data_IF_743750271258
#
_entry.id   IF_743750271258
#
_cell.length_a   1.000
_cell.length_b   1.000
_cell.length_c   1.000
_cell.angle_alpha   90.00
_cell.angle_beta   90.00
_cell.angle_gamma   90.00
#
_symmetry.space_group_name_H-M   'P 1'
#
loop_
_entity.id
_entity.type
_entity.pdbx_description
1 polymer ?
#
# COMPACT_ATOMS: atom_id res chain seq x y z
N UNK A 1 39.62 16.06 -67.54
CA UNK A 1 40.01 15.99 -67.09
C UNK A 1 39.32 16.59 -64.92
N UNK A 2 39.35 15.14 -64.76
CA UNK A 2 41.12 14.61 -63.88
C UNK A 2 40.54 14.01 -62.74
N UNK A 3 40.45 12.69 -62.47
CA UNK A 3 40.29 11.52 -61.53
C UNK A 3 40.95 12.16 -60.04
N UNK A 4 40.19 11.34 -58.42
CA UNK A 4 40.84 10.36 -58.03
C UNK A 4 41.40 11.37 -56.47
N UNK A 5 40.80 10.59 -55.66
CA UNK A 5 41.19 9.94 -54.25
C UNK A 5 41.84 10.86 -53.10
N UNK A 6 42.04 10.94 -51.96
CA UNK A 6 41.91 10.25 -50.85
C UNK A 6 41.68 10.69 -49.45
N UNK A 7 41.09 9.61 -48.62
CA UNK A 7 41.01 9.75 -47.40
C UNK A 7 42.19 10.92 -46.36
N UNK A 8 41.46 11.28 -45.40
CA UNK A 8 42.36 10.69 -43.87
C UNK A 8 40.81 11.57 -42.48
N UNK A 9 40.28 10.78 -41.97
CA UNK A 9 40.06 10.23 -40.41
C UNK A 9 40.64 11.00 -39.51
N UNK A 10 39.87 11.70 -38.71
CA UNK A 10 40.10 11.96 -37.37
C UNK A 10 38.97 13.00 -36.55
N UNK A 11 37.72 12.73 -36.19
CA UNK A 11 37.57 12.05 -34.97
C UNK A 11 37.98 12.93 -33.56
N UNK A 12 37.21 13.55 -32.40
CA UNK A 12 36.10 12.74 -31.52
C UNK A 12 35.65 13.82 -30.44
N UNK A 13 34.20 13.72 -30.51
CA UNK A 13 34.07 14.53 -29.07
C UNK A 13 32.39 13.49 -28.88
N UNK A 14 32.53 12.95 -27.57
CA UNK A 14 31.38 12.91 -26.81
C UNK A 14 30.47 12.35 -27.24
N UNK A 15 30.38 11.14 -26.83
CA UNK A 15 29.64 10.63 -25.53
C UNK A 15 29.46 9.21 -24.71
N UNK A 16 29.65 9.15 -23.68
CA UNK A 16 29.43 7.84 -22.73
C UNK A 16 27.90 7.36 -22.39
N UNK A 17 28.14 5.90 -23.16
CA UNK A 17 27.10 5.38 -23.24
C UNK A 17 27.58 3.70 -22.31
N UNK A 18 26.93 3.09 -21.17
CA UNK A 18 27.44 2.23 -20.44
C UNK A 18 26.49 1.11 -21.42
N UNK A 19 27.00 0.35 -22.32
CA UNK A 19 27.04 -1.26 -22.39
C UNK A 19 26.70 -2.26 -22.03
N UNK A 20 25.38 -2.52 -21.55
CA UNK A 20 25.02 -3.43 -20.65
C UNK A 20 26.06 -5.39 -21.29
N UNK A 21 26.75 -5.56 -20.54
CA UNK A 21 27.20 -6.85 -20.65
C UNK A 21 26.21 -8.27 -20.46
N UNK A 22 25.91 -9.04 -21.22
CA UNK A 22 25.59 -10.13 -21.15
C UNK A 22 26.64 -11.53 -20.65
N UNK A 23 25.98 -11.35 -19.36
CA UNK A 23 26.52 -12.22 -18.78
C UNK A 23 26.18 -13.79 -19.33
N UNK A 24 27.04 -14.71 -19.92
CA UNK A 24 26.39 -16.25 -20.54
C UNK A 24 26.67 -17.13 -19.08
N UNK A 25 25.61 -17.66 -18.63
CA UNK A 25 25.52 -18.88 -17.54
C UNK A 25 25.99 -20.59 -17.83
N UNK A 26 26.85 -21.40 -18.11
CA UNK A 26 27.00 -22.47 -18.51
C UNK A 26 26.49 -23.01 -17.45
N UNK A 27 25.97 -24.53 -17.93
CA UNK A 27 25.24 -25.78 -17.17
C UNK A 27 26.36 -26.68 -16.03
N UNK A 28 25.82 -26.13 -14.84
CA UNK A 28 26.71 -27.38 -14.45
C UNK A 28 26.18 -27.73 -12.95
N UNK A 29 25.93 -29.23 -13.12
CA UNK A 29 25.41 -29.53 -11.48
C UNK A 29 26.25 -30.24 -10.96
N UNK A 30 25.75 -30.11 -9.28
CA UNK A 30 26.03 -30.40 -8.51
C UNK A 30 25.31 -30.19 -7.09
N UNK A 31 24.62 -31.05 -6.68
CA UNK A 31 24.76 -31.55 -5.33
C UNK A 31 25.40 -31.03 -3.89
N UNK A 32 24.20 -31.41 -2.70
CA UNK A 32 24.31 -31.51 -1.74
C UNK A 32 24.59 -30.02 -0.52
N UNK A 33 23.27 -29.84 -0.01
CA UNK A 33 23.20 -29.07 1.17
C UNK A 33 24.08 -27.89 1.83
N UNK A 34 24.17 -26.97 1.33
CA UNK A 34 24.70 -25.89 2.46
C UNK A 34 23.59 -24.32 2.39
N UNK A 35 23.31 -24.13 3.14
CA UNK A 35 22.50 -22.68 3.04
C UNK A 35 23.07 -21.55 2.95
N UNK A 36 23.01 -21.29 1.51
CA UNK A 36 24.11 -20.15 1.11
C UNK A 36 23.14 -18.71 1.26
N UNK A 37 23.83 -17.56 2.13
CA UNK A 37 23.35 -16.41 3.17
C UNK A 37 23.10 -15.70 1.62
N UNK A 38 21.90 -15.11 1.22
CA UNK A 38 21.48 -14.18 0.04
C UNK A 38 22.44 -12.97 0.80
N UNK A 39 23.41 -12.41 0.33
CA UNK A 39 23.61 -10.78 0.68
C UNK A 39 23.15 -10.00 -0.03
N UNK A 40 21.97 -8.90 0.69
CA UNK A 40 20.83 -7.86 -0.42
C UNK A 40 21.74 -6.57 -0.02
N UNK A 41 23.02 -6.72 -0.54
CA UNK A 41 23.38 -5.18 -0.23
C UNK A 41 23.15 -4.58 -1.53
N UNK A 42 22.93 -5.33 -2.56
CA UNK A 42 23.11 -4.74 -4.25
C UNK A 42 21.53 -5.07 -4.80
N UNK A 43 20.21 -5.33 -4.66
CA UNK A 43 19.18 -5.44 -5.19
C UNK A 43 18.93 -3.76 -4.81
N UNK A 44 18.79 -3.09 -6.35
CA UNK A 44 18.23 -1.86 -7.03
C UNK A 44 17.01 -1.56 -6.07
N UNK A 45 16.85 -1.10 -5.47
CA UNK A 45 15.45 -0.65 -4.44
C UNK A 45 14.85 0.82 -5.61
N UNK A 46 13.87 -0.01 -6.78
CA UNK A 46 13.66 1.52 -7.57
C UNK A 46 11.95 1.41 -6.36
N UNK A 47 12.14 2.18 -5.43
CA UNK A 47 11.04 2.70 -5.12
C UNK A 47 10.33 3.59 -6.23
N UNK A 48 8.98 3.02 -6.46
CA UNK A 48 8.52 3.74 -7.72
C UNK A 48 7.86 5.27 -6.93
N UNK A 49 8.36 6.33 -7.61
CA UNK A 49 7.82 6.89 -6.98
C UNK A 49 6.31 7.26 -7.03
N UNK A 50 5.47 6.98 -5.75
CA UNK A 50 4.00 7.45 -5.79
C UNK A 50 3.95 9.08 -5.71
N UNK A 51 3.32 9.30 -6.87
CA UNK A 51 2.57 10.87 -6.81
C UNK A 51 1.64 10.77 -5.72
N UNK A 52 2.05 11.14 -4.19
CA UNK A 52 1.18 11.89 -3.73
C UNK A 52 1.15 13.19 -3.74
N UNK A 53 -0.46 13.25 -4.31
CA UNK A 53 -0.87 15.18 -4.37
C UNK A 53 -1.61 14.61 -3.25
N UNK A 54 -0.94 15.65 -2.55
CA UNK A 54 -1.49 16.22 -1.28
C UNK A 54 -2.13 17.70 -1.29
N UNK A 55 -3.12 17.75 -1.39
CA UNK A 55 -4.29 18.74 -1.06
C UNK A 55 -4.48 19.26 0.12
N UNK A 56 -3.38 20.55 0.61
CA UNK A 56 -3.70 20.98 1.49
C UNK A 56 -5.23 21.93 1.80
N UNK A 57 -5.81 21.26 2.50
CA UNK A 57 -7.25 22.24 2.26
C UNK A 57 -7.31 23.23 3.20
N UNK A 58 -6.94 24.50 3.13
CA UNK A 58 -6.64 25.35 4.42
C UNK A 58 -8.59 26.13 4.42
N UNK A 59 -9.27 25.58 5.95
CA UNK A 59 -10.57 25.99 5.72
C UNK A 59 -10.13 27.43 6.88
N UNK A 60 -10.73 28.44 6.31
CA UNK A 60 -10.82 29.60 6.99
C UNK A 60 -12.18 29.35 7.48
N UNK A 61 -11.48 29.77 8.76
CA UNK A 61 -13.36 30.30 10.07
C UNK A 61 -12.67 31.35 10.48
N UNK A 62 -13.75 32.29 9.62
CA UNK A 62 -13.72 33.83 10.31
C UNK A 62 -14.59 33.52 11.37
N UNK A 63 -14.62 33.51 12.71
CA UNK A 63 -15.19 35.11 13.12
C UNK A 63 -15.26 35.08 14.81
N UNK A 64 -14.75 36.29 15.26
CA UNK A 64 -13.78 37.07 16.26
C UNK A 64 -14.94 36.36 18.07
N UNK A 65 -13.59 36.54 19.42
CA UNK A 65 -13.59 37.13 20.37
C UNK A 65 -12.73 36.91 21.17
N UNK A 66 -12.09 38.18 21.78
CA UNK A 66 -11.31 37.80 22.77
C UNK A 66 -11.68 37.83 24.01
N UNK A 67 -10.41 36.52 23.87
CA UNK A 67 -10.11 36.79 25.87
C UNK A 67 -8.69 35.76 25.64
N UNK A 68 -7.54 36.23 26.26
CA UNK A 68 -6.58 35.66 27.24
C UNK A 68 -5.79 34.64 26.74
N UNK A 69 -4.83 34.34 26.01
CA UNK A 69 -3.65 33.96 26.82
C UNK A 69 -3.75 32.16 26.81
N UNK A 70 -4.24 31.23 25.70
CA UNK A 70 -3.03 29.98 25.65
C UNK A 70 -3.64 29.71 24.29
N UNK A 71 -2.43 29.62 23.41
CA UNK A 71 -2.22 29.21 22.58
C UNK A 71 -1.95 27.67 22.61
N UNK A 72 -3.33 26.78 22.75
CA UNK A 72 -3.66 25.84 23.38
C UNK A 72 -3.13 25.28 21.72
N UNK A 73 -1.57 24.79 21.12
CA UNK A 73 -1.71 24.80 19.97
C UNK A 73 -2.94 23.68 19.13
N UNK A 74 -3.12 24.53 17.54
CA UNK A 74 -4.06 24.16 16.87
C UNK A 74 -4.23 22.33 16.33
N UNK A 75 -4.25 21.88 17.41
CA UNK A 75 -3.90 20.23 16.72
C UNK A 75 -4.48 19.85 15.62
N UNK A 76 -3.76 20.07 14.69
CA UNK A 76 -4.16 19.33 13.32
C UNK A 76 -4.32 17.92 13.30
N UNK A 77 -5.18 17.38 13.04
CA UNK A 77 -5.44 15.61 12.58
C UNK A 77 -5.44 15.63 10.71
N UNK A 78 -4.67 15.04 10.42
CA UNK A 78 -4.58 14.90 8.86
C UNK A 78 -4.52 13.16 8.77
N UNK A 79 -5.67 13.06 7.92
CA UNK A 79 -6.25 12.06 6.89
C UNK A 79 -5.17 11.72 5.78
N UNK A 80 -5.52 10.36 5.06
CA UNK A 80 -4.84 10.30 3.57
C UNK A 80 -5.62 9.14 3.17
N UNK A 81 -5.81 9.82 1.78
CA UNK A 81 -5.90 8.86 0.65
C UNK A 81 -4.93 8.01 -0.28
N UNK A 82 -4.72 7.28 -0.46
CA UNK A 82 -3.67 6.62 -1.04
C UNK A 82 -4.32 5.91 -2.51
N UNK A 83 -4.51 6.67 -3.29
CA UNK A 83 -4.86 5.74 -4.50
C UNK A 83 -3.84 5.41 -5.48
N UNK A 84 -4.28 4.53 -5.82
CA UNK A 84 -3.37 3.55 -6.76
C UNK A 84 -3.52 3.83 -7.90
N UNK A 85 -2.66 3.89 -9.04
CA UNK A 85 -2.54 4.08 -10.58
C UNK A 85 -3.34 2.72 -11.23
N UNK A 86 -4.35 3.21 -11.66
CA UNK A 86 -4.96 2.85 -12.53
C UNK A 86 -4.03 1.76 -13.36
N UNK A 87 -4.28 0.48 -13.01
CA UNK A 87 -2.85 -0.32 -14.23
C UNK A 87 -3.89 -0.66 -15.28
N UNK A 88 -3.08 -0.80 -16.63
CA UNK A 88 -3.45 -1.27 -17.65
C UNK A 88 -3.80 -2.45 -17.92
N UNK A 89 -4.51 -2.66 -18.74
CA UNK A 89 -5.64 -4.07 -18.50
C UNK A 89 -4.20 -4.78 -19.13
N UNK A 90 -4.87 -5.91 -19.58
CA UNK A 90 -3.78 -7.09 -20.48
C UNK A 90 -3.78 -7.18 -22.10
N UNK A 91 -2.23 -6.91 -22.65
CA UNK A 91 -2.61 -7.26 -23.77
C UNK A 91 -2.85 -8.28 -24.60
N UNK A 92 -3.78 -8.75 -25.06
CA UNK A 92 -4.52 -9.82 -25.55
C UNK A 92 -3.76 -9.99 -27.37
N UNK A 93 -1.94 -10.91 -27.88
CA UNK A 93 -1.90 -11.07 -29.17
C UNK A 93 -2.39 -11.27 -30.06
N UNK A 94 -3.19 -12.74 -29.38
CA UNK A 94 -4.21 -13.37 -30.34
C UNK A 94 -5.65 -12.24 -31.22
N UNK A 95 -5.41 -11.70 -30.16
CA UNK A 95 -6.86 -10.76 -30.78
C UNK A 95 -5.57 -9.24 -31.81
N UNK A 96 -4.90 -8.77 -31.54
CA UNK A 96 -4.19 -8.13 -32.32
C UNK A 96 -3.72 -9.18 -33.41
N UNK A 97 -3.18 -10.15 -33.60
CA UNK A 97 -2.95 -10.89 -34.88
C UNK A 97 -4.10 -11.11 -35.43
N UNK A 98 -4.92 -11.44 -35.13
CA UNK A 98 -6.34 -11.75 -35.83
C UNK A 98 -6.95 -10.26 -36.48
N UNK A 99 -6.89 -9.03 -36.12
CA UNK A 99 -6.94 -7.80 -36.40
C UNK A 99 -5.95 -6.98 -37.24
N UNK A 100 -5.15 -8.27 -37.81
CA UNK A 100 -3.63 -7.80 -39.11
C UNK A 100 -2.77 -7.09 -38.62
N UNK A 101 -2.57 -6.97 -37.14
CA UNK A 101 -1.22 -6.00 -37.24
C UNK A 101 -0.14 -7.17 -36.49
N UNK A 102 0.79 -6.20 -37.37
CA UNK A 102 2.03 -7.28 -37.12
C UNK A 102 2.59 -7.15 -35.48
N UNK A 103 3.00 -8.46 -35.56
CA UNK A 103 4.31 -8.59 -34.62
C UNK A 103 5.39 -7.97 -34.47
N UNK A 104 5.66 -7.43 -32.76
CA UNK A 104 6.65 -6.79 -32.47
C UNK A 104 6.40 -5.55 -32.04
N UNK A 105 7.17 -4.02 -32.72
CA UNK A 105 7.09 -2.98 -32.11
C UNK A 105 5.60 -2.26 -32.07
N UNK A 106 4.85 -2.61 -32.96
CA UNK A 106 2.97 -2.48 -33.04
C UNK A 106 2.75 -3.16 -31.99
N UNK A 107 2.96 -3.96 -31.62
CA UNK A 107 2.20 -4.68 -30.39
C UNK A 107 2.54 -3.36 -28.88
N UNK A 108 4.18 -2.96 -28.96
CA UNK A 108 4.18 -1.93 -27.92
C UNK A 108 3.72 -0.99 -27.68
N UNK A 109 2.96 -0.13 -29.28
CA UNK A 109 2.96 0.79 -29.32
C UNK A 109 1.05 0.83 -28.49
N UNK A 110 0.48 -0.57 -29.15
CA UNK A 110 -0.88 -0.29 -28.69
C UNK A 110 -0.84 -0.49 -27.47
N UNK A 111 0.56 -1.16 -26.38
CA UNK A 111 0.04 -1.40 -25.12
C UNK A 111 0.56 -0.32 -24.13
N UNK A 112 1.05 0.76 -25.25
CA UNK A 112 1.13 2.36 -24.38
C UNK A 112 0.04 3.22 -24.92
N UNK A 113 -1.17 2.59 -25.34
CA UNK A 113 -2.48 3.57 -25.93
C UNK A 113 -2.12 4.23 -27.35
N UNK A 114 -0.81 3.95 -28.04
CA UNK A 114 -0.96 4.46 -29.62
C UNK A 114 -1.56 3.68 -30.26
N UNK A 115 -2.19 4.23 -31.50
CA UNK A 115 -3.25 3.95 -32.16
C UNK A 115 -1.94 2.85 -33.35
N UNK A 116 -2.72 1.64 -33.94
CA UNK A 116 -1.38 1.47 -35.35
C UNK A 116 -2.35 1.39 -36.22
N UNK A 117 -1.77 1.47 -37.44
CA UNK A 117 -2.27 0.87 -39.10
C UNK A 117 -1.62 -0.42 -39.00
N UNK A 118 -2.81 -1.57 -39.58
CA UNK A 118 -2.71 -2.73 -39.14
C UNK A 118 -2.27 -2.75 -41.30
N UNK A 119 -1.84 -4.46 -41.82
CA UNK A 119 -1.76 -4.84 -42.80
C UNK A 119 -2.53 -4.21 -43.54
N UNK A 120 -4.11 -4.28 -43.64
CA UNK A 120 -5.04 -4.21 -44.46
C UNK A 120 -5.30 -2.19 -44.91
N UNK A 121 -4.69 -1.59 -44.12
CA UNK A 121 -4.96 0.20 -44.00
C UNK A 121 -5.59 0.34 -43.22
N UNK A 122 -6.02 0.02 -42.34
CA UNK A 122 -7.06 -0.26 -40.84
C UNK A 122 -6.38 0.35 -39.99
N UNK A 123 -7.50 1.53 -38.84
CA UNK A 123 -6.68 1.72 -37.45
C UNK A 123 -7.24 0.93 -36.52
N UNK A 124 -6.27 -0.20 -35.82
CA UNK A 124 -6.45 -0.63 -34.88
C UNK A 124 -5.72 0.35 -33.42
N UNK A 125 -7.17 0.35 -32.91
CA UNK A 125 -6.86 0.97 -31.16
C UNK A 125 -6.80 -0.19 -30.39
N UNK A 126 -6.23 0.69 -29.17
CA UNK A 126 -5.51 -0.35 -28.26
C UNK A 126 -6.64 -1.17 -27.44
N UNK A 127 -8.00 -0.14 -27.36
CA UNK A 127 -9.16 -0.89 -26.62
C UNK A 127 -9.94 -2.31 -27.20
N UNK A 128 -9.81 -2.46 -28.63
CA UNK A 128 -9.64 -3.41 -29.29
C UNK A 128 -9.26 -4.73 -28.89
N UNK A 129 -7.74 -4.87 -28.47
CA UNK A 129 -6.55 -5.65 -28.47
C UNK A 129 -6.11 -5.83 -26.81
N UNK A 130 -6.48 -5.52 -26.06
CA UNK A 130 -6.72 -5.29 -24.29
C UNK A 130 -7.86 -4.96 -23.38
N UNK A 131 -7.48 -5.73 -23.08
CA UNK A 131 -8.53 -6.09 -21.63
C UNK A 131 -8.74 -4.75 -20.97
N UNK A 132 -9.91 -4.48 -20.29
CA UNK A 132 -10.52 -3.25 -19.72
C UNK A 132 -9.51 -2.84 -18.49
N UNK A 133 -8.69 -1.89 -18.25
CA UNK A 133 -8.17 -1.14 -17.09
C UNK A 133 -8.76 -1.43 -15.97
N UNK A 134 -7.34 -1.75 -14.95
CA UNK A 134 -8.08 -2.31 -13.64
C UNK A 134 -8.62 -1.21 -12.97
N UNK A 135 -9.70 -0.89 -12.42
CA UNK A 135 -10.31 0.01 -11.73
C UNK A 135 -9.19 0.27 -10.75
N UNK A 136 -8.51 2.15 -10.08
CA UNK A 136 -8.49 2.55 -9.01
C UNK A 136 -8.55 1.39 -7.64
N UNK A 137 -7.88 0.85 -6.45
CA UNK A 137 -7.77 0.68 -5.34
C UNK A 137 -7.23 1.48 -4.90
N UNK A 138 -8.19 2.10 -3.39
CA UNK A 138 -7.90 3.12 -2.58
C UNK A 138 -7.33 2.20 -1.72
N UNK A 139 -6.34 2.74 -0.51
CA UNK A 139 -6.52 2.77 0.89
C UNK A 139 -6.92 3.73 1.50
N UNK A 140 -7.37 4.12 2.87
CA UNK A 140 -7.60 5.42 3.79
C UNK A 140 -7.03 5.07 5.50
N UNK A 141 -6.04 6.35 5.47
CA UNK A 141 -5.71 6.29 6.96
C UNK A 141 -6.65 7.41 7.37
N UNK A 142 -7.09 7.59 8.33
CA UNK A 142 -8.22 8.28 9.26
C UNK A 142 -7.06 8.73 10.63
N UNK A 143 -7.19 9.12 10.67
CA UNK A 143 -6.75 9.75 11.91
C UNK A 143 -7.70 10.87 12.54
N UNK A 144 -8.10 10.05 13.79
CA UNK A 144 -9.45 11.08 14.55
C UNK A 144 -9.18 11.13 16.17
N UNK A 145 -8.08 12.22 16.45
CA UNK A 145 -7.73 11.99 18.36
C UNK A 145 -8.87 12.20 18.91
N UNK A 146 -10.01 12.53 18.98
CA UNK A 146 -11.06 12.68 19.75
C UNK A 146 -12.21 12.93 18.87
N UNK A 147 -13.79 12.96 20.06
CA UNK A 147 -14.89 12.96 19.30
C UNK A 147 -15.05 14.61 19.14
N UNK A 148 -14.64 15.32 19.30
CA UNK A 148 -14.65 16.52 18.57
C UNK A 148 -14.24 16.73 16.93
N UNK A 149 -13.02 15.94 16.85
CA UNK A 149 -12.96 15.58 15.35
C UNK A 149 -14.03 14.91 14.45
N UNK A 150 -14.87 14.38 14.71
CA UNK A 150 -15.57 13.42 14.22
C UNK A 150 -16.34 14.16 12.95
N UNK A 151 -17.03 15.18 13.46
CA UNK A 151 -18.15 16.17 12.65
C UNK A 151 -17.26 16.74 11.61
N UNK A 152 -15.78 17.30 11.83
CA UNK A 152 -15.09 18.01 10.90
C UNK A 152 -14.57 16.86 9.66
N UNK A 153 -14.61 15.61 10.28
CA UNK A 153 -13.93 14.54 9.49
C UNK A 153 -14.91 13.76 8.54
N UNK A 154 -16.46 13.58 9.19
CA UNK A 154 -17.21 13.55 8.12
C UNK A 154 -17.40 14.60 7.11
N UNK A 155 -17.51 16.13 7.63
CA UNK A 155 -17.57 16.93 6.05
C UNK A 155 -16.83 17.04 5.34
N UNK A 156 -15.50 16.23 5.39
CA UNK A 156 -14.67 16.29 4.41
C UNK A 156 -14.95 16.13 3.34
N UNK A 157 -14.97 16.81 2.02
CA UNK A 157 -15.38 16.47 0.89
C UNK A 157 -14.93 15.31 -0.03
N UNK A 158 -13.99 15.07 0.12
CA UNK A 158 -12.94 13.69 -0.55
C UNK A 158 -13.80 12.33 0.26
N UNK A 159 -13.49 12.71 1.37
CA UNK A 159 -14.12 11.26 2.09
C UNK A 159 -16.06 11.10 2.14
N UNK A 160 -16.48 12.58 2.02
CA UNK A 160 -17.86 11.96 0.99
C UNK A 160 -17.79 11.60 -0.50
N UNK A 161 -16.71 12.20 -1.29
CA UNK A 161 -17.08 11.85 -2.51
C UNK A 161 -17.06 10.15 -2.80
N UNK A 162 -15.85 9.56 -1.46
CA UNK A 162 -15.75 8.00 -1.71
C UNK A 162 -16.82 7.15 -0.65
N UNK A 163 -17.97 7.72 -0.27
CA UNK A 163 -18.94 7.60 0.13
C UNK A 163 -20.28 7.65 -0.32
N UNK A 164 -20.71 8.68 -1.23
CA UNK A 164 -21.66 9.14 -1.63
C UNK A 164 -21.96 8.67 -3.17
N UNK A 165 -20.86 8.12 -4.06
CA UNK A 165 -20.68 7.27 -5.31
C UNK A 165 -21.46 8.53 -6.59
N UNK A 166 -21.09 9.95 -6.33
CA UNK A 166 -21.64 10.66 -7.11
C UNK A 166 -21.50 11.32 -8.52
N UNK A 167 -19.87 10.80 -8.20
CA UNK A 167 -19.13 11.38 -9.37
C UNK A 167 -18.84 10.51 -10.54
N UNK A 168 -19.29 9.88 -11.05
CA UNK A 168 -18.84 9.03 -11.87
C UNK A 168 -17.65 8.26 -12.19
N UNK A 169 -16.58 7.94 -10.65
CA UNK A 169 -15.36 7.54 -10.63
C UNK A 169 -15.47 6.54 -9.93
N UNK A 170 -15.00 5.21 -10.87
CA UNK A 170 -14.81 3.94 -10.19
C UNK A 170 -14.23 3.43 -9.62
N UNK A 171 -13.74 4.88 -7.98
CA UNK A 171 -12.95 4.28 -7.43
C UNK A 171 -13.27 2.86 -5.78
N UNK A 172 -12.63 2.30 -5.86
CA UNK A 172 -12.64 1.61 -4.85
C UNK A 172 -12.25 1.48 -3.77
N UNK A 173 -12.50 1.83 -2.53
CA UNK A 173 -11.85 1.66 -1.31
C UNK A 173 -11.72 -0.07 -0.99
N UNK A 174 -10.57 0.09 -0.51
CA UNK A 174 -10.70 -1.52 0.18
C UNK A 174 -10.16 -1.71 1.40
N UNK A 175 -9.37 -0.95 1.87
CA UNK A 175 -9.09 -0.72 3.53
C UNK A 175 -8.97 0.27 4.05
N UNK A 176 -8.91 0.52 5.37
CA UNK A 176 -9.12 1.65 6.00
C UNK A 176 -8.48 1.66 7.44
N UNK A 177 -7.57 2.45 7.43
CA UNK A 177 -6.58 2.16 8.63
C UNK A 177 -6.96 3.47 9.63
N UNK A 178 -7.54 2.93 10.71
CA UNK A 178 -8.05 3.77 11.99
C UNK A 178 -7.09 4.06 12.90
N UNK A 179 -6.22 5.25 12.98
CA UNK A 179 -5.30 5.91 13.78
C UNK A 179 -6.05 6.46 14.89
N UNK A 180 -6.90 6.17 15.40
CA UNK A 180 -8.21 6.70 16.26
C UNK A 180 -8.02 5.55 17.39
N UNK A 181 -8.52 6.56 18.93
CA UNK A 181 -8.53 5.64 19.71
C UNK A 181 -9.84 4.99 20.37
N UNK A 182 -9.78 4.23 20.74
CA UNK A 182 -11.00 3.13 21.36
C UNK A 182 -12.15 3.83 21.29
N UNK A 183 -12.25 4.79 22.25
CA UNK A 183 -12.89 6.39 23.04
C UNK A 183 -13.88 6.33 21.76
N UNK A 184 -13.24 6.47 20.77
CA UNK A 184 -13.99 7.47 19.42
C UNK A 184 -14.23 6.19 18.68
N UNK A 185 -13.79 5.25 18.64
CA UNK A 185 -13.80 4.20 17.80
C UNK A 185 -15.46 3.39 18.34
N UNK A 186 -15.56 3.59 19.28
CA UNK A 186 -16.67 3.02 19.87
C UNK A 186 -17.93 4.40 19.98
N UNK A 187 -17.38 5.40 19.44
CA UNK A 187 -18.72 6.41 19.45
C UNK A 187 -19.49 6.15 18.20
N UNK A 188 -20.82 6.13 18.32
CA UNK A 188 -21.69 5.76 17.97
C UNK A 188 -21.38 6.64 16.72
N UNK A 189 -21.49 8.42 16.44
CA UNK A 189 -21.37 8.64 15.67
C UNK A 189 -19.90 8.46 14.45
N UNK A 190 -19.11 7.96 15.31
CA UNK A 190 -17.94 7.30 14.20
C UNK A 190 -18.21 6.48 13.23
N UNK A 191 -18.70 5.39 14.34
CA UNK A 191 -19.44 4.00 13.53
C UNK A 191 -20.32 4.18 12.71
N UNK A 192 -21.17 5.10 12.49
CA UNK A 192 -22.39 5.31 11.74
C UNK A 192 -21.74 6.11 10.48
N UNK A 193 -21.28 7.05 10.74
CA UNK A 193 -20.95 7.99 9.64
C UNK A 193 -19.43 7.94 9.29
N UNK A 194 -18.44 6.93 9.45
CA UNK A 194 -17.68 7.03 9.53
C UNK A 194 -17.53 5.06 8.22
N UNK A 195 -17.79 4.22 9.65
CA UNK A 195 -17.57 3.37 9.27
C UNK A 195 -18.54 1.96 8.39
N UNK A 196 -19.79 2.31 8.93
CA UNK A 196 -21.09 1.88 8.23
C UNK A 196 -21.14 2.51 6.88
N UNK A 197 -21.13 3.40 6.95
CA UNK A 197 -21.21 4.59 5.54
C UNK A 197 -20.38 4.04 5.01
N UNK A 198 -19.03 3.72 4.66
CA UNK A 198 -17.84 3.07 3.89
C UNK A 198 -18.20 1.92 3.35
N UNK A 199 -18.56 1.06 4.47
CA UNK A 199 -19.30 -0.72 4.19
C UNK A 199 -20.31 -0.68 3.39
N UNK A 200 -21.27 0.61 3.28
CA UNK A 200 -22.23 0.49 2.57
C UNK A 200 -21.88 1.05 1.09
N UNK A 201 -21.09 1.90 1.36
CA UNK A 201 -20.42 2.04 0.06
C UNK A 201 -19.72 0.98 -0.88
N UNK A 202 -18.80 0.40 -0.36
CA UNK A 202 -18.32 -1.14 -0.61
C UNK A 202 -19.30 -2.03 -1.31
N UNK A 203 -20.25 -2.40 -0.31
CA UNK A 203 -21.42 -2.97 -0.97
C UNK A 203 -22.40 -2.43 -2.08
N UNK A 204 -22.03 -1.45 -2.37
CA UNK A 204 -22.61 -0.79 -3.56
C UNK A 204 -22.13 -1.40 -5.03
N UNK A 205 -20.67 -1.24 -4.55
CA UNK A 205 -19.87 -1.69 -5.92
C UNK A 205 -19.26 -3.62 -5.59
N UNK A 206 -20.11 -3.97 -4.79
CA UNK A 206 -19.67 -5.17 -4.04
C UNK A 206 -18.27 -5.26 -3.74
N UNK A 207 -18.14 -4.96 -3.22
CA UNK A 207 -16.47 -5.15 -2.53
C UNK A 207 -16.61 -4.94 -0.95
N UNK A 208 -15.83 -5.84 -0.17
CA UNK A 208 -15.87 -5.84 1.27
C UNK A 208 -14.61 -4.84 1.22
N UNK A 209 -14.89 -4.00 2.01
CA UNK A 209 -13.75 -2.96 2.97
C UNK A 209 -13.16 -3.97 4.17
N UNK A 210 -11.54 -3.70 4.04
CA UNK A 210 -10.76 -4.12 5.47
C UNK A 210 -10.49 -3.33 6.43
N UNK A 211 -11.52 -3.32 7.57
CA UNK A 211 -11.08 -2.02 8.86
C UNK A 211 -10.04 -2.71 9.67
N UNK A 212 -9.13 -1.29 9.68
CA UNK A 212 -7.57 -2.06 10.27
C UNK A 212 -7.85 -0.96 11.52
N UNK A 213 -8.04 -1.72 12.27
CA UNK A 213 -7.63 -0.19 14.15
C UNK A 213 -6.09 -0.56 14.28
N UNK A 214 -5.71 0.48 14.77
CA UNK A 214 -4.12 0.79 14.75
C UNK A 214 -4.83 1.71 16.18
N UNK A 215 -4.30 1.64 17.19
CA UNK A 215 -4.35 2.25 18.19
C UNK A 215 -3.57 1.60 19.21
N UNK A 216 -3.11 2.26 20.55
CA UNK A 216 -2.34 1.99 21.79
C UNK A 216 -3.44 0.58 22.50
N UNK A 217 -4.94 1.18 22.79
CA UNK A 217 -5.52 0.06 23.40
C UNK A 217 -6.21 -1.24 22.84
N UNK A 218 -5.91 -1.52 21.15
CA UNK A 218 -6.55 -2.95 20.93
C UNK A 218 -5.04 -3.38 20.41
N UNK A 219 -3.88 -3.05 20.02
CA UNK A 219 -2.67 -3.74 19.45
C UNK A 219 -1.83 -4.54 20.61
N UNK A 220 -1.59 -5.54 20.08
CA UNK A 220 -0.85 -6.37 21.08
C UNK A 220 0.64 -5.93 21.43
N UNK A 221 0.99 -5.80 22.94
CA UNK A 221 1.88 -5.02 23.52
C UNK A 221 3.44 -5.57 23.23
N UNK A 222 3.25 -6.43 21.88
CA UNK A 222 4.81 -7.24 21.69
C UNK A 222 5.30 -6.28 21.22
N UNK A 223 6.87 -6.62 22.18
CA UNK A 223 7.96 -5.39 21.81
C UNK A 223 8.35 -5.62 20.61
N UNK A 224 8.96 -4.83 19.36
CA UNK A 224 9.42 -4.72 18.15
C UNK A 224 10.87 -5.54 18.67
N UNK A 225 11.70 -5.19 19.44
CA UNK A 225 13.09 -5.34 20.08
C UNK A 225 13.05 -6.91 20.86
N UNK A 226 12.41 -8.00 20.15
CA UNK A 226 12.82 -9.29 20.62
C UNK A 226 13.93 -9.57 21.46
N UNK A 227 15.27 -9.17 20.97
CA UNK A 227 16.77 -9.64 21.58
C UNK A 227 16.72 -9.10 22.73
N UNK A 228 16.04 -7.64 22.80
CA UNK A 228 16.05 -6.89 24.41
C UNK A 228 15.15 -7.69 25.34
N UNK A 229 14.11 -8.11 24.73
CA UNK A 229 12.88 -8.77 25.28
C UNK A 229 13.45 -10.17 26.01
N UNK A 230 13.91 -10.69 25.13
CA UNK A 230 14.63 -11.64 25.27
C UNK A 230 15.79 -11.58 26.27
N UNK A 231 16.62 -10.82 26.68
CA UNK A 231 17.79 -10.54 27.44
C UNK A 231 17.03 -10.19 28.96
N UNK A 232 16.20 -9.24 28.55
CA UNK A 232 15.85 -8.85 30.10
C UNK A 232 14.97 -9.67 30.67
N UNK A 233 13.83 -10.63 29.78
CA UNK A 233 13.48 -12.19 30.75
C UNK A 233 14.11 -12.88 31.46
N UNK A 234 15.58 -13.06 30.28
CA UNK A 234 16.61 -13.79 31.15
C UNK A 234 17.44 -13.33 32.26
N UNK A 235 17.80 -12.36 32.26
CA UNK A 235 18.16 -11.71 33.36
C UNK A 235 16.83 -11.60 34.61
N UNK A 236 15.45 -10.94 34.01
CA UNK A 236 14.76 -11.12 35.58
C UNK A 236 14.49 -12.94 35.77
N UNK A 237 14.78 -13.50 35.26
CA UNK A 237 14.89 -15.18 35.95
C UNK A 237 16.16 -14.82 36.87
N UNK A 238 17.13 -14.04 37.12
CA UNK A 238 18.52 -14.22 38.17
C UNK A 238 17.84 -13.62 38.81
N UNK A 239 17.67 -12.35 38.71
CA UNK A 239 17.18 -11.20 39.56
C UNK A 239 15.67 -10.07 39.64
N UNK A 240 15.04 -10.80 39.72
CA UNK A 240 13.92 -10.01 39.11
C UNK A 240 13.30 -8.25 39.77
N UNK A 241 14.06 -8.29 40.87
CA UNK A 241 14.08 -6.89 41.54
C UNK A 241 14.76 -5.84 40.88
N UNK A 242 15.78 -6.47 39.91
CA UNK A 242 16.28 -5.22 38.92
C UNK A 242 16.14 -5.22 37.46
N UNK A 243 15.44 -6.82 36.82
CA UNK A 243 15.00 -6.63 35.16
C UNK A 243 13.59 -7.32 35.37
N UNK A 244 12.67 -6.11 35.46
CA UNK A 244 11.04 -6.61 35.31
C UNK A 244 10.82 -6.49 33.91
N UNK A 245 10.21 -7.97 34.10
CA UNK A 245 9.56 -8.60 32.67
C UNK A 245 8.51 -7.52 32.52
N UNK A 246 8.41 -6.89 31.21
CA UNK A 246 7.43 -6.32 30.87
C UNK A 246 6.16 -7.20 30.31
N UNK A 247 4.98 -6.88 31.15
CA UNK A 247 3.65 -7.40 30.90
C UNK A 247 3.10 -7.49 29.27
N UNK A 248 3.07 -8.46 28.60
CA UNK A 248 2.62 -8.65 27.09
C UNK A 248 1.18 -8.26 27.42
N UNK A 249 0.76 -7.04 26.51
CA UNK A 249 -0.58 -6.95 26.91
C UNK A 249 -1.78 -7.69 25.97
N UNK A 250 -2.28 -8.75 25.94
CA UNK A 250 -3.17 -9.12 25.54
C UNK A 250 -4.07 -8.18 23.91
N UNK A 251 -4.08 -8.72 23.08
CA UNK A 251 -4.81 -8.00 21.97
C UNK A 251 -6.66 -7.76 22.41
N UNK A 252 -6.76 -6.48 22.11
CA UNK A 252 -8.19 -6.25 22.69
C UNK A 252 -9.17 -6.93 21.65
N UNK A 253 -9.56 -8.25 21.75
CA UNK A 253 -10.21 -9.23 21.02
C UNK A 253 -11.57 -8.84 21.49
N UNK A 254 -12.15 -8.56 22.37
CA UNK A 254 -13.51 -8.53 22.86
C UNK A 254 -13.75 -7.30 22.55
N UNK A 255 -13.30 -6.00 22.86
CA UNK A 255 -14.10 -4.89 22.12
C UNK A 255 -13.93 -4.90 20.58
N UNK A 256 -13.54 -5.86 19.76
CA UNK A 256 -13.69 -5.58 18.03
C UNK A 256 -14.70 -6.58 17.74
N UNK A 257 -14.99 -7.99 18.46
CA UNK A 257 -16.08 -8.27 18.75
C UNK A 257 -17.28 -7.93 19.03
N UNK A 258 -17.37 -6.87 19.60
CA UNK A 258 -18.95 -6.11 19.64
C UNK A 258 -18.85 -5.04 18.91
N UNK A 259 -17.34 -4.31 18.24
CA UNK A 259 -17.60 -3.72 17.17
C UNK A 259 -17.85 -4.38 15.76
N UNK A 260 -17.25 -5.76 15.43
CA UNK A 260 -18.09 -6.21 14.47
C UNK A 260 -19.59 -6.40 14.62
N UNK A 261 -20.34 -7.09 15.51
CA UNK A 261 -21.42 -6.87 15.85
C UNK A 261 -22.15 -5.73 16.03
N UNK A 262 -21.79 -5.06 16.00
CA UNK A 262 -22.67 -3.39 15.84
C UNK A 262 -22.45 -2.25 14.85
N UNK A 263 -21.32 -3.02 14.46
CA UNK A 263 -21.40 -1.98 12.94
C UNK A 263 -21.54 -3.26 11.99
N UNK A 264 -21.93 -4.02 11.94
CA UNK A 264 -21.55 -5.56 10.75
C UNK A 264 -20.58 -5.06 9.78
N UNK A 265 -19.35 -4.50 10.20
CA UNK A 265 -18.00 -4.98 9.58
C UNK A 265 -17.05 -6.11 10.15
N UNK A 266 -16.41 -5.85 9.23
CA UNK A 266 -14.89 -6.95 9.70
C UNK A 266 -13.79 -5.67 9.59
N UNK A 267 -13.57 -5.96 10.93
CA UNK A 267 -12.40 -5.12 11.86
C UNK A 267 -11.72 -6.05 12.20
N UNK A 268 -10.31 -5.60 12.23
CA UNK A 268 -8.98 -6.11 12.52
C UNK A 268 -7.97 -5.38 13.09
N UNK A 269 -7.54 -5.74 14.29
CA UNK A 269 -6.17 -5.26 15.08
C UNK A 269 -4.87 -5.53 14.23
N UNK A 270 -4.68 -3.80 13.84
CA UNK A 270 -3.52 -4.07 13.36
C UNK A 270 -2.08 -4.51 14.66
N UNK A 271 -1.98 -5.38 13.80
CA UNK A 271 -0.18 -6.03 14.42
C UNK A 271 0.98 -5.75 13.89
N UNK A 272 1.68 -5.45 15.03
CA UNK A 272 3.57 -5.90 14.28
C UNK A 272 3.66 -6.21 12.98
N UNK A 273 4.61 -5.60 12.02
CA UNK A 273 4.90 -5.68 10.84
C UNK A 273 3.34 -6.70 10.20
N UNK A 274 2.25 -6.57 10.30
CA UNK A 274 1.40 -6.40 9.57
C UNK A 274 1.17 -6.17 7.97
N UNK A 275 1.01 -6.35 6.81
CA UNK A 275 1.26 -6.23 5.96
C UNK A 275 -0.35 -6.20 4.84
N UNK A 276 -0.73 -5.55 4.55
CA UNK A 276 -1.58 -5.21 3.41
C UNK A 276 -1.76 -4.98 2.06
N UNK A 277 -1.47 -6.02 0.90
CA UNK A 277 -1.21 -5.65 -0.19
C UNK A 277 -2.59 -5.49 -1.14
N UNK A 278 -2.79 -4.08 -1.58
CA UNK A 278 -3.36 -3.37 -2.51
C UNK A 278 -3.79 -3.88 -3.99
N UNK A 279 -2.30 -4.63 -4.83
CA UNK A 279 -1.95 -5.29 -5.71
C UNK A 279 -0.98 -6.29 -5.80
N UNK A 280 -0.62 -7.38 -6.43
CA UNK A 280 -1.77 -7.60 -7.37
C UNK A 280 -3.21 -8.16 -7.10
N UNK A 281 -4.38 -8.24 -8.18
CA UNK A 281 -5.64 -8.79 -7.05
C UNK A 281 -5.25 -10.66 -6.67
N UNK A 282 -4.57 -11.36 -7.08
CA UNK A 282 -4.33 -12.51 -6.48
C UNK A 282 -3.88 -12.46 -5.07
N UNK A 283 -2.98 -11.56 -4.91
CA UNK A 283 -2.70 -11.27 -3.52
C UNK A 283 -2.98 -10.27 -2.45
N UNK A 284 -4.15 -10.33 -2.80
CA UNK A 284 -5.17 -8.60 -2.41
C UNK A 284 -5.45 -8.74 -0.47
N UNK A 285 -5.14 -7.77 0.08
CA UNK A 285 -5.87 -8.14 1.26
C UNK A 285 -4.73 -8.33 2.72
N UNK A 286 -5.04 -8.35 4.18
CA UNK A 286 -4.08 -8.66 4.76
C UNK A 286 -3.22 -9.90 4.49
N UNK A 287 -1.82 -9.55 4.74
CA UNK A 287 -0.82 -11.21 4.83
C UNK A 287 -1.13 -11.56 6.07
N UNK A 288 -1.36 -12.81 6.04
CA UNK A 288 -1.63 -13.77 7.39
C UNK A 288 0.12 -14.34 7.59
N UNK A 289 0.90 -14.86 6.41
CA UNK A 289 1.83 -15.64 6.55
C UNK A 289 2.95 -14.96 6.38
N UNK A 290 3.19 -13.77 6.58
CA UNK A 290 4.62 -12.77 7.00
C UNK A 290 4.44 -12.31 8.72
N UNK A 291 3.90 -12.68 9.48
CA UNK A 291 3.74 -12.73 10.84
C UNK A 291 5.20 -13.41 10.75
N UNK A 292 6.42 -12.47 11.14
CA UNK A 292 7.37 -12.77 11.53
C UNK A 292 7.50 -13.98 12.99
N UNK A 293 8.06 -15.27 12.45
CA UNK A 293 8.56 -16.22 13.39
C UNK A 293 9.27 -16.06 14.00
N UNK A 294 9.27 -15.92 15.51
CA UNK A 294 11.26 -15.65 15.93
C UNK A 294 11.95 -17.48 15.82
N UNK A 295 12.92 -17.63 15.22
CA UNK A 295 13.15 -18.85 14.96
C UNK A 295 13.15 -19.29 16.43
N UNK A 296 12.65 -20.57 16.51
CA UNK A 296 12.45 -21.76 17.79
C UNK A 296 12.61 -21.13 19.11
N UNK A 297 12.05 -20.49 19.94
CA UNK A 297 12.05 -20.65 20.80
C UNK A 297 10.95 -21.77 21.57
N UNK A 298 12.41 -22.93 21.21
CA UNK A 298 11.70 -24.47 21.74
C UNK A 298 12.48 -23.86 23.33
N UNK A 299 11.32 -24.10 24.57
CA UNK A 299 12.31 -24.12 25.90
C UNK A 299 13.02 -25.02 26.09
N UNK A 300 14.36 -24.44 26.31
CA UNK A 300 15.66 -25.44 26.41
C UNK A 300 15.03 -26.47 27.91
N UNK A 301 15.00 -27.75 26.94
CA UNK A 301 14.77 -29.42 28.14
C UNK A 301 15.82 -28.49 28.92
N UNK A 302 15.05 -28.54 30.46
CA UNK A 302 16.44 -28.82 31.63
C UNK A 302 17.01 -29.84 31.25
N UNK A 303 18.32 -30.00 32.08
CA UNK A 303 19.49 -30.60 32.28
C UNK A 303 18.73 -31.90 33.26
#
# INVERSE_FOLDING_TARGET
DGNSNSNSNSNSNSNDEPQRKRAKVSDEVRKDGDAVAVNYKNVPRKFGTLLVESTKVKNNVENESNSDGNISDRLIACSYIIKAKATRGKFLPKKAISLGVKTGPDFGKLTRGIPVINSKGETVRPSQCMEIAEVPQIALILDCPSSGYISSLVQQLELNCLIGSNNGSQDVVRCVIHLTPMKVVNDQSYQQNVMRALDEAGSRSNVRIDHIIANSGTCQGKSVFFSSQRIQNTLGMVAPEVFQCAAEKELGTEDIKKINQNTGSVVVCADTMMSYNLFPKQNRGIQLEQRWHPPDASPLENP
#
